data_IF_527460856243
#
_entry.id   IF_527460856243
#
_cell.length_a   1.000
_cell.length_b   1.000
_cell.length_c   1.000
_cell.angle_alpha   90.00
_cell.angle_beta   90.00
_cell.angle_gamma   90.00
#
_symmetry.space_group_name_H-M   'P 1'
#
loop_
_entity.id
_entity.type
_entity.pdbx_description
1 polymer ?
#
# COMPACT_ATOMS: atom_id res chain seq x y z
N UNK A 1 -4.98 -0.92 -16.96
CA UNK A 1 -5.98 -0.06 -16.78
C UNK A 1 -5.38 1.62 -16.12
N UNK A 2 -4.80 1.62 -14.95
CA UNK A 2 -4.51 2.89 -14.39
C UNK A 2 -3.49 3.90 -15.88
N UNK A 3 -2.21 2.98 -16.24
CA UNK A 3 -1.23 3.67 -16.65
C UNK A 3 -1.92 4.19 -18.15
N UNK A 4 -3.12 3.39 -18.53
CA UNK A 4 -3.81 3.53 -19.75
C UNK A 4 -4.35 5.28 -19.08
N UNK A 5 -5.16 5.09 -18.23
CA UNK A 5 -6.08 5.98 -17.86
C UNK A 5 -4.93 7.26 -17.44
N UNK A 6 -4.06 7.29 -17.05
CA UNK A 6 -3.17 8.18 -16.84
C UNK A 6 -2.52 8.82 -18.52
N UNK A 7 -2.07 7.94 -18.76
CA UNK A 7 -1.74 8.31 -20.22
C UNK A 7 -2.67 9.23 -21.00
N UNK A 8 -4.02 8.91 -20.94
CA UNK A 8 -4.92 9.68 -21.96
C UNK A 8 -4.80 11.06 -20.76
N UNK A 9 -4.78 11.23 -19.63
CA UNK A 9 -5.05 12.49 -18.90
C UNK A 9 -3.84 13.05 -18.87
N UNK A 10 -2.67 13.02 -19.16
CA UNK A 10 -1.35 13.70 -19.65
C UNK A 10 -1.90 14.26 -21.31
N UNK A 11 -2.33 13.46 -21.56
CA UNK A 11 -2.43 13.42 -23.30
C UNK A 11 -3.92 14.78 -23.54
N UNK A 12 -3.92 15.41 -22.22
CA UNK A 12 -4.77 16.60 -22.20
C UNK A 12 -6.47 16.06 -22.50
N UNK A 13 -6.50 14.72 -21.80
CA UNK A 13 -8.28 14.09 -22.56
C UNK A 13 -9.22 14.73 -21.25
N UNK A 14 -9.99 15.16 -21.44
CA UNK A 14 -11.11 15.42 -20.20
C UNK A 14 -11.77 14.64 -19.24
N UNK A 15 -11.64 14.53 -18.46
CA UNK A 15 -11.81 13.00 -17.41
C UNK A 15 -13.09 12.40 -17.58
N UNK A 16 -13.95 13.03 -18.24
CA UNK A 16 -15.17 12.54 -18.24
C UNK A 16 -15.49 11.55 -19.24
N UNK A 17 -14.61 11.69 -20.76
CA UNK A 17 -14.24 11.10 -22.13
C UNK A 17 -13.64 9.66 -21.18
N UNK A 18 -12.05 9.58 -20.75
CA UNK A 18 -11.63 9.12 -20.01
C UNK A 18 -12.34 7.70 -19.20
N UNK A 19 -13.54 8.75 -18.26
CA UNK A 19 -14.30 7.19 -17.45
C UNK A 19 -15.02 6.58 -18.70
N UNK A 20 -15.90 7.45 -20.07
CA UNK A 20 -16.85 6.70 -20.74
C UNK A 20 -15.80 5.45 -21.68
N UNK A 21 -14.63 6.02 -22.17
CA UNK A 21 -14.29 4.83 -23.03
C UNK A 21 -13.48 3.78 -22.44
N UNK A 22 -12.78 3.95 -20.40
CA UNK A 22 -12.54 2.96 -19.64
C UNK A 22 -14.01 2.23 -19.14
N UNK A 23 -14.74 2.86 -19.61
CA UNK A 23 -16.16 2.22 -18.93
C UNK A 23 -16.09 2.06 -17.43
N UNK A 24 -15.66 3.30 -16.49
CA UNK A 24 -15.17 3.19 -15.42
C UNK A 24 -15.87 4.75 -14.60
N UNK A 25 -16.67 4.19 -13.26
CA UNK A 25 -17.34 5.40 -12.52
C UNK A 25 -16.25 6.85 -12.84
N UNK A 26 -16.85 8.39 -12.83
CA UNK A 26 -16.39 9.66 -12.80
C UNK A 26 -15.00 9.79 -11.65
N UNK A 27 -15.29 9.28 -10.72
CA UNK A 27 -14.84 9.48 -9.31
C UNK A 27 -13.66 8.25 -9.24
N UNK A 28 -13.33 7.35 -9.64
CA UNK A 28 -12.37 6.43 -9.67
C UNK A 28 -11.47 7.68 -10.36
N UNK A 29 -11.77 7.97 -11.94
CA UNK A 29 -10.60 8.39 -12.54
C UNK A 29 -10.19 10.18 -11.73
N UNK A 30 -11.07 10.61 -10.76
CA UNK A 30 -10.83 11.98 -10.31
C UNK A 30 -9.69 11.55 -8.93
N UNK A 31 -10.25 9.96 -8.32
CA UNK A 31 -9.36 9.76 -7.72
C UNK A 31 -7.97 9.70 -7.78
N UNK A 32 -7.92 8.94 -8.81
CA UNK A 32 -6.46 8.55 -9.91
C UNK A 32 -5.88 9.28 -10.08
N UNK A 33 -6.24 10.26 -10.53
CA UNK A 33 -5.46 11.94 -11.30
C UNK A 33 -5.01 12.63 -10.37
N UNK A 34 -6.02 12.58 -9.25
CA UNK A 34 -5.64 13.48 -7.62
C UNK A 34 -4.18 13.06 -7.15
N UNK A 35 -4.31 11.34 -7.13
CA UNK A 35 -3.08 10.95 -6.25
C UNK A 35 -2.00 11.05 -7.62
N UNK A 36 -2.24 10.34 -8.77
CA UNK A 36 -0.86 10.87 -9.79
C UNK A 36 -0.06 12.23 -9.18
N UNK A 37 -1.02 13.20 -9.64
CA UNK A 37 -0.40 14.72 -9.26
C UNK A 37 0.54 14.86 -8.09
N UNK A 38 0.03 14.53 -6.72
CA UNK A 38 0.37 14.43 -5.53
C UNK A 38 1.96 13.62 -5.74
N UNK A 39 2.13 12.34 -5.76
CA UNK A 39 2.94 11.63 -6.01
C UNK A 39 3.45 10.78 -7.01
N UNK A 40 2.94 11.71 -8.58
CA UNK A 40 4.32 11.21 -9.68
C UNK A 40 3.72 9.82 -9.80
N UNK A 41 3.25 9.04 -9.23
CA UNK A 41 3.13 7.26 -9.55
C UNK A 41 1.34 6.86 -9.53
N UNK A 42 1.35 6.52 -10.50
CA UNK A 42 0.08 5.29 -10.66
C UNK A 42 0.03 4.15 -10.10
N UNK A 43 1.19 3.91 -9.33
CA UNK A 43 1.10 2.34 -8.30
C UNK A 43 0.46 2.86 -6.59
N UNK A 44 -0.79 1.70 -6.86
CA UNK A 44 -1.03 1.60 -5.37
C UNK A 44 0.01 1.96 -4.12
N UNK A 45 0.40 2.99 -3.58
CA UNK A 45 0.73 3.23 -2.42
C UNK A 45 0.44 1.95 -1.78
N UNK A 46 1.48 1.20 -1.01
CA UNK A 46 1.66 0.32 0.37
C UNK A 46 0.55 0.68 1.02
N UNK A 47 -0.41 0.65 1.84
CA UNK A 47 -1.65 1.35 2.61
C UNK A 47 -0.31 1.19 3.97
N UNK A 48 -0.59 2.28 4.75
CA UNK A 48 0.07 1.94 5.83
C UNK A 48 -0.37 0.90 6.62
N UNK A 49 0.74 -0.13 6.73
CA UNK A 49 0.29 -1.42 7.40
C UNK A 49 0.41 -1.08 8.74
N UNK A 50 -1.07 -1.35 9.99
CA UNK A 50 -1.09 -0.78 11.35
C UNK A 50 0.48 -0.94 11.79
N UNK A 51 0.90 -0.03 12.75
CA UNK A 51 1.85 0.31 13.10
C UNK A 51 2.04 -1.19 13.87
N UNK A 52 3.28 -1.30 14.18
CA UNK A 52 3.91 -2.70 14.48
C UNK A 52 4.18 -2.67 15.67
N UNK A 53 3.59 -3.05 16.71
CA UNK A 53 3.88 -2.81 18.25
C UNK A 53 5.39 -2.96 18.92
N UNK A 54 5.86 -4.39 17.91
CA UNK A 54 7.01 -5.01 18.65
C UNK A 54 7.84 -4.39 17.74
N UNK A 55 9.33 -4.06 18.56
CA UNK A 55 10.31 -3.43 17.48
C UNK A 55 11.25 -4.06 16.81
N UNK A 56 12.38 -4.05 16.21
CA UNK A 56 13.05 -4.98 15.45
C UNK A 56 14.01 -5.33 16.26
N UNK A 57 14.18 -5.01 17.34
CA UNK A 57 15.30 -5.90 18.77
C UNK A 57 14.31 -6.60 19.17
N UNK A 58 13.09 -6.25 19.83
CA UNK A 58 11.92 -7.11 20.45
C UNK A 58 12.17 -8.84 19.70
N UNK A 59 11.83 -8.45 17.98
CA UNK A 59 11.71 -10.05 17.35
C UNK A 59 12.90 -10.70 17.18
N UNK A 60 14.64 -9.32 17.35
CA UNK A 60 16.00 -10.28 17.68
C UNK A 60 15.50 -11.09 18.95
N UNK A 61 15.56 -10.29 19.98
CA UNK A 61 14.84 -11.68 21.20
C UNK A 61 14.02 -12.47 21.24
N UNK A 62 13.44 -12.40 21.07
CA UNK A 62 12.08 -13.56 21.00
C UNK A 62 12.93 -14.74 19.91
N UNK A 63 13.49 -14.22 19.08
CA UNK A 63 13.87 -15.16 18.16
C UNK A 63 15.39 -15.63 18.59
N UNK A 64 15.89 -15.31 19.53
CA UNK A 64 17.29 -15.53 19.97
C UNK A 64 16.89 -16.71 21.34
N UNK A 65 15.65 -16.11 21.91
CA UNK A 65 15.04 -17.05 23.15
C UNK A 65 14.34 -18.15 22.62
N UNK A 66 14.15 -18.11 21.73
CA UNK A 66 13.06 -19.47 20.89
C UNK A 66 14.52 -20.26 20.50
N UNK A 67 15.57 -19.88 20.35
CA UNK A 67 16.62 -20.89 19.61
C UNK A 67 17.46 -21.66 20.59
N UNK A 68 17.54 -20.73 21.63
CA UNK A 68 18.23 -21.54 22.53
C UNK A 68 17.36 -21.87 23.82
N UNK A 69 15.91 -21.80 23.53
CA UNK A 69 15.19 -22.26 24.91
C UNK A 69 13.49 -23.23 23.90
N UNK A 70 13.87 -23.63 23.28
CA UNK A 70 12.78 -24.27 22.18
C UNK A 70 11.79 -25.10 23.02
N UNK A 71 11.84 -25.18 24.36
CA UNK A 71 10.15 -25.39 25.02
C UNK A 71 9.49 -24.74 25.74
N UNK A 72 10.32 -23.47 25.65
CA UNK A 72 9.36 -22.04 26.22
C UNK A 72 8.21 -21.91 25.54
N UNK A 73 7.02 -21.73 25.82
CA UNK A 73 5.63 -20.98 25.28
C UNK A 73 5.96 -20.03 24.80
N UNK A 74 4.82 -19.29 23.79
CA UNK A 74 5.04 -17.58 23.30
C UNK A 74 5.09 -16.41 24.60
N UNK A 75 4.00 -17.04 25.69
CA UNK A 75 3.71 -16.13 26.99
C UNK A 75 4.61 -16.12 27.61
N UNK A 76 5.64 -17.17 27.77
CA UNK A 76 7.03 -16.91 28.63
C UNK A 76 8.20 -16.47 27.93
N UNK A 77 7.86 -16.22 26.53
CA UNK A 77 8.89 -15.79 26.18
C UNK A 77 8.86 -14.12 25.92
N UNK A 78 7.21 -13.67 26.00
CA UNK A 78 7.21 -12.44 26.10
C UNK A 78 6.89 -11.25 27.68
N UNK A 79 7.04 -12.15 28.75
CA UNK A 79 7.04 -11.80 29.82
C UNK A 79 8.87 -11.12 29.94
#
# INVERSE_FOLDING_TARGET
MRWRSVGMLQASARQRGVARELNVHRSIIYRLWNHYQRDRSASRRHGSVRQRITTTADDCYLLQCARRRRTLTARQLAS
#
